data_IF_280041905571
#
_entry.id   IF_280041905571
#
_cell.length_a   1.000
_cell.length_b   1.000
_cell.length_c   1.000
_cell.angle_alpha   90.00
_cell.angle_beta   90.00
_cell.angle_gamma   90.00
#
_symmetry.space_group_name_H-M   'P 1'
#
loop_
_entity.id
_entity.type
_entity.pdbx_description
1 polymer ?
#
# COMPACT_ATOMS: atom_id res chain seq x y z
N UNK A 1 21.89 20.06 12.70
CA UNK A 1 23.49 19.46 13.20
C UNK A 1 24.18 18.55 11.82
N UNK A 2 25.53 18.87 11.69
CA UNK A 2 25.65 18.16 10.43
C UNK A 2 26.91 17.12 11.24
N UNK A 3 27.50 17.45 12.48
CA UNK A 3 28.39 16.56 13.28
C UNK A 3 28.88 17.39 14.86
N UNK A 4 29.64 16.58 15.40
CA UNK A 4 29.60 17.00 16.57
C UNK A 4 31.43 16.56 17.28
N UNK A 5 32.26 17.61 17.71
CA UNK A 5 33.10 17.78 18.13
C UNK A 5 32.97 17.07 20.07
N UNK A 6 33.59 16.29 20.25
CA UNK A 6 34.10 15.91 22.07
C UNK A 6 35.57 15.99 22.13
N UNK A 7 35.60 16.89 23.28
CA UNK A 7 37.21 17.09 23.83
C UNK A 7 38.18 18.07 22.27
N UNK A 8 37.78 18.43 21.35
CA UNK A 8 38.33 18.64 20.03
C UNK A 8 38.50 17.78 19.02
N UNK A 9 37.81 16.52 19.31
CA UNK A 9 38.47 15.17 18.51
C UNK A 9 36.85 15.69 17.69
N UNK A 10 36.42 14.92 16.03
CA UNK A 10 35.08 14.57 15.51
C UNK A 10 35.01 13.39 15.71
N UNK A 11 33.83 13.56 16.38
CA UNK A 11 33.23 12.18 16.19
C UNK A 11 31.69 11.85 16.21
N UNK A 12 31.34 10.08 15.99
CA UNK A 12 30.05 10.53 15.52
C UNK A 12 29.19 10.73 16.13
N UNK A 13 27.81 11.00 15.50
CA UNK A 13 26.74 11.20 16.58
C UNK A 13 26.20 10.28 17.59
N UNK A 14 26.56 9.03 17.06
CA UNK A 14 26.02 8.41 18.10
C UNK A 14 26.91 7.63 19.37
N UNK A 15 27.98 8.42 19.80
CA UNK A 15 28.81 8.61 20.88
C UNK A 15 28.15 8.86 21.78
N UNK A 16 27.93 7.87 22.80
CA UNK A 16 27.41 7.98 24.13
C UNK A 16 28.45 9.02 24.78
N UNK A 17 27.77 10.01 25.35
CA UNK A 17 28.12 11.15 26.16
C UNK A 17 28.38 10.63 27.31
N UNK A 18 30.23 11.50 28.30
CA UNK A 18 30.52 11.28 29.42
C UNK A 18 30.49 12.28 30.47
N UNK A 19 30.61 12.23 31.76
CA UNK A 19 30.16 13.25 32.78
C UNK A 19 31.80 14.28 32.27
N UNK A 20 31.55 15.44 32.16
CA UNK A 20 33.04 16.44 32.31
C UNK A 20 33.27 16.27 30.95
N UNK A 21 33.04 15.77 29.79
CA UNK A 21 33.15 16.02 28.05
C UNK A 21 32.51 17.41 27.67
N UNK A 22 33.37 18.29 26.82
CA UNK A 22 33.36 19.07 26.19
C UNK A 22 33.08 18.99 24.84
N UNK A 23 31.69 19.46 24.46
CA UNK A 23 31.23 19.56 23.33
C UNK A 23 30.70 20.83 22.37
N UNK A 24 31.17 20.37 21.33
CA UNK A 24 30.50 21.55 20.41
C UNK A 24 30.14 20.96 19.10
N UNK A 25 28.40 21.39 18.79
CA UNK A 25 27.59 21.15 17.70
C UNK A 25 28.26 21.80 16.34
N UNK A 26 28.68 21.11 15.39
CA UNK A 26 28.68 21.88 13.96
C UNK A 26 27.43 22.00 13.36
N UNK A 27 26.46 23.24 12.63
CA UNK A 27 25.57 23.25 12.51
C UNK A 27 25.42 23.68 10.88
N UNK A 28 24.57 23.61 10.57
CA UNK A 28 24.57 24.04 9.34
C UNK A 28 22.92 24.62 9.10
N UNK A 29 22.23 25.75 8.19
CA UNK A 29 20.96 25.62 7.82
C UNK A 29 20.41 24.77 7.05
N UNK A 30 20.96 24.18 5.83
CA UNK A 30 20.77 23.00 4.99
C UNK A 30 20.43 21.62 5.37
N UNK A 31 20.96 21.38 7.03
CA UNK A 31 21.28 19.98 7.15
C UNK A 31 20.07 19.69 8.19
N UNK A 32 18.66 19.12 7.94
CA UNK A 32 17.78 18.46 8.65
C UNK A 32 17.40 17.25 9.75
N UNK A 33 17.13 17.43 10.91
CA UNK A 33 16.77 15.92 11.49
C UNK A 33 16.93 14.58 10.15
N UNK A 34 17.30 13.54 10.57
CA UNK A 34 17.33 12.34 10.08
C UNK A 34 15.97 11.33 10.97
N UNK A 35 15.85 10.73 9.70
CA UNK A 35 15.13 9.43 10.64
C UNK A 35 15.45 8.55 11.30
N UNK A 36 16.94 8.53 10.72
CA UNK A 36 17.86 7.58 11.58
C UNK A 36 18.60 7.26 12.64
N UNK A 37 18.23 9.22 13.57
CA UNK A 37 18.46 9.23 14.75
C UNK A 37 17.62 8.91 15.88
N UNK A 38 16.29 8.33 15.47
CA UNK A 38 15.62 7.92 16.36
C UNK A 38 16.35 6.64 16.66
N UNK A 39 17.41 5.85 16.28
CA UNK A 39 17.61 4.67 16.45
C UNK A 39 18.66 4.58 18.00
N UNK A 40 19.48 6.08 17.62
CA UNK A 40 20.41 6.36 18.98
C UNK A 40 20.39 7.08 20.18
N UNK A 41 19.30 8.48 20.06
CA UNK A 41 18.70 9.16 20.61
C UNK A 41 18.29 8.58 21.89
N UNK A 42 18.62 8.81 22.67
CA UNK A 42 18.08 8.36 24.81
C UNK A 42 17.29 9.18 25.16
N UNK A 43 17.45 10.45 24.95
CA UNK A 43 16.57 11.68 26.04
C UNK A 43 15.41 11.49 25.32
N UNK A 44 14.14 11.60 26.22
CA UNK A 44 12.82 11.43 25.98
C UNK A 44 12.41 12.44 24.73
N UNK A 45 12.82 13.67 25.58
CA UNK A 45 13.15 14.95 24.62
C UNK A 45 13.26 15.35 23.64
N UNK A 46 14.33 14.53 23.20
CA UNK A 46 14.87 14.32 22.37
C UNK A 46 14.09 13.76 20.80
N UNK A 47 13.32 12.69 21.31
CA UNK A 47 13.17 11.80 20.60
C UNK A 47 12.01 12.23 20.09
N UNK A 48 11.35 13.01 21.25
CA UNK A 48 9.75 13.59 20.73
C UNK A 48 10.19 14.69 19.89
N UNK A 49 11.10 15.64 19.77
CA UNK A 49 11.48 16.43 19.52
C UNK A 49 11.44 16.02 17.23
N UNK A 50 12.22 14.70 17.48
CA UNK A 50 12.68 14.12 16.08
C UNK A 50 11.49 13.78 15.66
N UNK A 51 10.52 12.81 16.30
CA UNK A 51 9.60 12.68 15.72
C UNK A 51 8.53 13.73 15.52
N UNK A 52 8.15 14.53 16.22
CA UNK A 52 7.49 15.68 15.69
C UNK A 52 7.66 16.65 14.16
N UNK A 53 9.44 16.30 14.03
CA UNK A 53 9.42 16.94 12.69
C UNK A 53 9.60 16.61 12.02
N UNK A 54 9.83 14.98 12.01
CA UNK A 54 9.69 14.08 10.77
C UNK A 54 8.01 13.79 10.39
N UNK A 55 7.07 14.09 11.15
CA UNK A 55 5.48 13.92 11.11
C UNK A 55 5.38 15.38 10.01
N UNK A 56 5.83 16.17 10.59
CA UNK A 56 6.19 17.60 9.88
C UNK A 56 6.25 17.85 8.54
N UNK A 57 7.41 17.40 8.18
CA UNK A 57 8.26 16.90 6.79
C UNK A 57 7.11 16.28 6.24
N UNK A 58 6.88 15.12 6.62
CA UNK A 58 5.80 13.83 6.19
C UNK A 58 4.81 14.11 5.79
N UNK A 59 3.79 14.85 6.37
CA UNK A 59 2.83 16.03 6.19
C UNK A 59 2.48 17.08 4.73
N UNK A 60 3.80 17.75 5.02
CA UNK A 60 4.11 18.59 3.98
C UNK A 60 4.28 17.88 2.28
N UNK A 61 5.13 16.70 2.10
CA UNK A 61 4.91 16.18 1.39
C UNK A 61 3.94 15.59 1.06
N UNK A 62 3.36 14.23 1.63
CA UNK A 62 1.61 14.38 1.73
C UNK A 62 0.54 15.18 1.10
N UNK A 63 0.50 16.29 1.81
CA UNK A 63 0.02 17.57 0.99
C UNK A 63 0.26 17.85 -0.34
N UNK A 64 1.75 17.78 -0.72
CA UNK A 64 1.72 18.05 -1.91
C UNK A 64 1.93 16.96 -3.06
N UNK A 65 1.48 15.67 -2.51
CA UNK A 65 1.53 14.52 -3.72
C UNK A 65 0.05 14.42 -3.32
N UNK A 66 -0.97 13.93 -2.39
CA UNK A 66 -2.11 14.36 -2.67
C UNK A 66 -2.89 15.27 -3.51
N UNK A 67 -2.14 16.49 -3.35
CA UNK A 67 -3.02 17.46 -4.29
C UNK A 67 -2.29 17.58 -5.79
N UNK A 68 -1.41 16.59 -6.11
CA UNK A 68 -1.30 16.12 -7.60
C UNK A 68 -1.90 14.72 -7.82
N UNK A 69 -2.13 14.18 -6.95
CA UNK A 69 -2.78 12.92 -7.24
C UNK A 69 -4.45 13.31 -7.58
N UNK A 70 -5.00 14.09 -6.89
CA UNK A 70 -6.42 14.69 -7.47
C UNK A 70 -6.24 15.57 -8.39
N UNK A 71 -5.54 16.21 -8.58
CA UNK A 71 -5.43 16.95 -10.18
C UNK A 71 -5.38 16.24 -11.16
N UNK A 72 -4.46 15.45 -10.81
CA UNK A 72 -4.46 14.09 -12.21
C UNK A 72 -5.63 13.32 -12.11
N UNK A 73 -6.50 13.31 -11.37
CA UNK A 73 -7.12 12.31 -11.13
C UNK A 73 -8.40 12.78 -11.76
N UNK A 74 -8.73 13.80 -10.92
CA UNK A 74 -10.07 15.03 -11.85
C UNK A 74 -10.02 15.21 -13.31
N UNK A 75 -8.53 15.34 -13.51
CA UNK A 75 -8.44 15.93 -15.50
C UNK A 75 -8.53 14.54 -16.05
N UNK A 76 -8.54 13.28 -15.99
CA UNK A 76 -8.87 12.14 -15.93
C UNK A 76 -10.30 11.89 -16.23
N UNK A 77 -11.21 12.74 -15.31
CA UNK A 77 -12.42 12.48 -15.26
C UNK A 77 -13.39 13.31 -16.15
N UNK A 78 -12.17 14.30 -16.45
CA UNK A 78 -12.84 15.75 -17.52
C UNK A 78 -13.58 16.75 -16.45
N UNK A 79 -13.31 16.77 -14.88
CA UNK A 79 -13.95 17.54 -14.09
C UNK A 79 -12.98 18.34 -13.42
N UNK A 80 -13.44 19.40 -13.79
CA UNK A 80 -12.94 20.82 -12.70
C UNK A 80 -12.91 20.54 -11.06
N UNK A 81 -11.52 20.46 -10.55
CA UNK A 81 -11.30 20.40 -9.28
C UNK A 81 -11.31 22.06 -8.53
N UNK A 82 -12.65 21.96 -8.34
CA UNK A 82 -13.38 23.27 -7.33
C UNK A 82 -13.18 22.91 -6.08
N UNK A 83 -12.34 24.01 -5.00
CA UNK A 83 -12.58 23.67 -3.43
C UNK A 83 -13.95 23.55 -3.21
N UNK A 84 -14.68 24.44 -3.29
CA UNK A 84 -16.43 24.18 -3.09
C UNK A 84 -16.61 22.71 -3.09
N UNK A 85 -16.13 22.08 -4.78
CA UNK A 85 -16.80 20.97 -4.89
C UNK A 85 -15.82 19.57 -3.37
N UNK A 86 -14.57 20.36 -3.09
CA UNK A 86 -13.79 19.16 -2.00
C UNK A 86 -14.65 19.55 -0.45
N UNK A 87 -15.56 20.93 -0.15
CA UNK A 87 -16.25 20.76 0.68
C UNK A 87 -17.17 19.97 1.31
N UNK A 88 -17.71 19.58 0.53
CA UNK A 88 -18.81 17.70 0.30
C UNK A 88 -17.63 16.88 0.97
N UNK A 89 -16.92 16.41 0.37
CA UNK A 89 -15.72 15.58 0.58
C UNK A 89 -14.98 15.49 2.38
N UNK A 90 -14.71 17.03 2.43
CA UNK A 90 -14.36 17.26 3.67
C UNK A 90 -15.53 17.18 4.72
N UNK A 91 -16.55 16.89 4.99
CA UNK A 91 -18.09 16.53 5.71
C UNK A 91 -17.86 15.02 5.62
N UNK A 92 -18.10 14.31 4.81
CA UNK A 92 -17.95 13.13 4.53
C UNK A 92 -16.66 11.95 5.30
N UNK A 93 -15.50 12.52 5.09
CA UNK A 93 -14.31 12.12 5.32
C UNK A 93 -14.27 12.61 6.66
N UNK A 94 -14.95 13.52 6.96
CA UNK A 94 -14.64 14.26 8.96
C UNK A 94 -13.51 15.08 9.03
N UNK A 95 -12.98 15.71 8.01
CA UNK A 95 -11.42 16.27 7.95
C UNK A 95 -11.78 17.79 8.14
N UNK A 96 -11.20 18.45 8.78
CA UNK A 96 -11.05 20.22 9.38
C UNK A 96 -10.85 21.31 7.75
N UNK A 97 -9.45 20.60 7.65
CA UNK A 97 -9.12 21.42 6.53
C UNK A 97 -8.86 21.17 5.30
N UNK A 98 -8.83 21.42 4.13
CA UNK A 98 -8.69 20.84 2.67
C UNK A 98 -7.32 20.22 2.95
N UNK A 99 -5.95 21.21 3.75
CA UNK A 99 -4.72 19.72 3.44
C UNK A 99 -4.74 18.82 4.17
N UNK A 100 -5.52 18.49 4.71
CA UNK A 100 -5.97 17.68 6.05
C UNK A 100 -6.66 16.03 4.70
N UNK A 101 -7.15 16.85 3.91
CA UNK A 101 -7.65 15.78 2.80
C UNK A 101 -7.04 14.87 1.91
N UNK A 102 -5.65 16.36 1.30
CA UNK A 102 -4.93 15.89 0.59
C UNK A 102 -3.62 15.27 1.44
N UNK A 103 -3.40 15.38 2.75
CA UNK A 103 -2.66 14.43 3.44
C UNK A 103 -2.93 13.10 3.28
N UNK A 104 -4.21 12.98 3.69
CA UNK A 104 -4.56 11.88 3.52
C UNK A 104 -4.73 10.68 2.74
N UNK A 105 -5.07 11.85 1.30
CA UNK A 105 -4.87 11.01 0.14
C UNK A 105 -3.48 11.00 -0.61
N UNK A 106 -2.62 11.33 -0.25
CA UNK A 106 -1.05 11.43 -0.33
C UNK A 106 -0.66 9.99 0.44
N UNK A 107 -1.28 10.29 1.47
CA UNK A 107 -1.29 8.66 2.28
C UNK A 107 -1.24 7.62 2.34
N UNK A 108 -2.53 7.73 1.56
CA UNK A 108 -3.03 6.61 0.69
C UNK A 108 -4.18 6.10 1.91
N UNK A 109 -4.57 6.67 3.04
CA UNK A 109 -5.58 6.62 3.79
C UNK A 109 -6.77 6.72 2.70
N UNK A 110 -7.32 7.66 2.52
CA UNK A 110 -8.35 7.81 0.95
C UNK A 110 -7.65 7.46 -0.23
N UNK A 111 -8.33 7.50 -1.13
CA UNK A 111 -8.38 7.07 -2.45
C UNK A 111 -8.84 8.24 -3.58
N UNK A 112 -7.96 8.61 -4.35
CA UNK A 112 -8.35 9.72 -5.30
C UNK A 112 -9.98 9.34 -6.48
N UNK A 113 -10.45 8.05 -6.54
CA UNK A 113 -11.64 7.77 -6.53
C UNK A 113 -12.45 8.09 -5.36
N UNK A 114 -12.53 7.55 -4.37
CA UNK A 114 -13.55 7.54 -3.65
C UNK A 114 -13.82 9.02 -3.23
N UNK A 115 -13.00 10.08 -3.22
CA UNK A 115 -13.16 11.53 -3.30
C UNK A 115 -14.15 12.16 -4.62
N UNK A 116 -13.81 11.79 -5.76
CA UNK A 116 -14.50 12.03 -6.83
C UNK A 116 -16.43 11.46 -6.93
N UNK A 117 -16.05 10.15 -6.28
CA UNK A 117 -16.82 9.57 -6.10
C UNK A 117 -18.16 10.52 -4.58
N UNK A 118 -17.77 11.06 -4.07
CA UNK A 118 -17.95 11.83 -3.07
C UNK A 118 -19.08 12.76 -3.23
N UNK A 119 -17.83 14.08 -4.18
CA UNK A 119 -18.07 15.33 -4.78
C UNK A 119 -19.05 15.03 -5.91
N UNK A 120 -19.41 13.99 -6.55
CA UNK A 120 -20.00 14.03 -7.65
C UNK A 120 -20.63 12.41 -7.71
N UNK A 121 -21.67 12.50 -7.00
CA UNK A 121 -22.75 11.13 -6.52
C UNK A 121 -23.22 11.07 -7.91
N UNK A 122 -23.49 12.04 -8.30
CA UNK A 122 -24.40 12.10 -9.62
C UNK A 122 -23.53 11.19 -10.88
N UNK A 123 -22.14 10.96 -10.90
CA UNK A 123 -21.22 10.00 -11.51
C UNK A 123 -21.78 8.55 -11.32
N UNK A 124 -22.20 7.90 -10.62
CA UNK A 124 -22.78 6.72 -10.53
C UNK A 124 -23.49 6.56 -11.63
N UNK A 125 -23.22 6.75 -12.99
CA UNK A 125 -23.75 5.87 -14.04
C UNK A 125 -23.05 4.49 -14.05
N UNK A 126 -23.84 3.70 -13.60
CA UNK A 126 -23.10 2.05 -13.46
C UNK A 126 -22.36 1.73 -14.41
N UNK A 127 -20.71 2.00 -13.94
CA UNK A 127 -19.99 0.84 -15.43
C UNK A 127 -20.74 -0.20 -15.21
N UNK A 128 -21.13 -0.11 -16.70
CA UNK A 128 -21.33 -1.07 -17.31
C UNK A 128 -22.09 -2.48 -17.26
N UNK A 129 -23.01 -2.83 -16.48
CA UNK A 129 -23.57 -4.21 -16.39
C UNK A 129 -23.17 -4.70 -17.55
N UNK A 130 -22.56 -4.23 -19.01
CA UNK A 130 -22.09 -4.89 -20.21
C UNK A 130 -20.70 -5.50 -20.27
N UNK A 131 -19.75 -5.59 -18.85
CA UNK A 131 -18.17 -6.03 -19.33
C UNK A 131 -17.59 -6.81 -18.38
N UNK A 132 -18.87 -7.05 -16.91
CA UNK A 132 -18.62 -8.46 -15.71
C UNK A 132 -18.79 -9.55 -16.75
N UNK A 133 -18.06 -9.78 -17.84
CA UNK A 133 -18.32 -11.28 -18.45
C UNK A 133 -18.26 -12.32 -16.84
N UNK A 134 -19.30 -12.76 -16.80
CA UNK A 134 -19.35 -13.92 -15.75
C UNK A 134 -18.46 -14.15 -14.78
N UNK A 135 -18.69 -13.33 -13.40
CA UNK A 135 -17.36 -13.61 -12.82
C UNK A 135 -18.33 -14.07 -11.84
N UNK A 136 -18.25 -15.98 -12.43
CA UNK A 136 -18.61 -16.82 -11.33
C UNK A 136 -17.79 -17.06 -10.41
N UNK A 137 -18.64 -17.00 -9.31
CA UNK A 137 -17.74 -16.98 -7.97
C UNK A 137 -16.87 -18.25 -7.90
N UNK A 138 -15.38 -18.04 -7.96
CA UNK A 138 -14.89 -19.42 -8.36
C UNK A 138 -14.17 -19.85 -7.14
N UNK A 139 -15.24 -19.98 -6.18
CA UNK A 139 -15.02 -19.85 -4.78
C UNK A 139 -15.49 -21.75 -4.37
N UNK A 140 -16.35 -22.11 -5.23
CA UNK A 140 -16.95 -23.86 -5.06
C UNK A 140 -16.61 -24.80 -5.76
N UNK A 141 -15.24 -24.59 -6.54
CA UNK A 141 -14.54 -25.60 -7.26
C UNK A 141 -12.60 -26.16 -6.14
N UNK A 142 -12.73 -25.97 -4.89
CA UNK A 142 -11.91 -26.47 -4.05
C UNK A 142 -12.49 -26.93 -2.97
N UNK A 143 -13.46 -27.12 -2.92
CA UNK A 143 -14.42 -28.43 -1.71
C UNK A 143 -14.69 -29.51 -2.22
N UNK A 144 -14.27 -30.17 -3.90
CA UNK A 144 -13.83 -31.78 -4.14
C UNK A 144 -13.06 -31.90 -2.97
N UNK A 145 -13.29 -32.40 -1.65
CA UNK A 145 -12.58 -33.41 -1.04
C UNK A 145 -11.38 -34.44 -2.32
N UNK A 146 -10.31 -34.18 -1.92
CA UNK A 146 -9.29 -35.16 -2.71
C UNK A 146 -9.61 -36.46 -1.51
N UNK A 147 -10.73 -36.96 -1.83
CA UNK A 147 -11.43 -38.51 -0.55
C UNK A 147 -11.19 -39.58 -2.71
N UNK A 148 -10.08 -40.18 -1.54
CA UNK A 148 -9.84 -41.52 -2.32
C UNK A 148 -10.78 -42.40 -2.92
N UNK A 149 -12.47 -42.34 -2.99
CA UNK A 149 -13.35 -42.85 -3.68
C UNK A 149 -13.58 -41.77 -4.63
N UNK A 150 -13.27 -40.82 -5.50
CA UNK A 150 -13.76 -40.92 -6.64
C UNK A 150 -13.61 -41.68 -8.11
N UNK A 151 -13.96 -42.58 -8.29
CA UNK A 151 -14.29 -43.04 -10.29
C UNK A 151 -12.72 -43.83 -10.31
N UNK A 152 -12.15 -44.24 -9.97
CA UNK A 152 -10.57 -44.96 -10.54
C UNK A 152 -11.29 -45.77 -11.88
N UNK A 153 -10.47 -44.91 -12.47
CA UNK A 153 -10.85 -45.84 -14.57
C UNK A 153 -9.85 -47.17 -14.81
N UNK A 154 -10.66 -47.84 -14.55
CA UNK A 154 -10.41 -49.34 -14.76
C UNK A 154 -9.23 -49.49 -15.76
N UNK A 155 -8.06 -49.56 -16.04
CA UNK A 155 -7.48 -49.47 -16.83
C UNK A 155 -6.71 -50.63 -17.39
N UNK A 156 -6.90 -51.25 -18.65
CA UNK A 156 -6.93 -52.51 -18.72
C UNK A 156 -5.15 -52.51 -18.92
N UNK A 157 -4.39 -53.47 -18.46
CA UNK A 157 -2.83 -53.31 -18.72
C UNK A 157 -1.87 -52.79 -17.95
N UNK A 158 -2.27 -51.86 -17.12
CA UNK A 158 -0.93 -51.31 -16.11
C UNK A 158 -1.12 -52.35 -14.76
N UNK A 159 0.24 -52.28 -14.50
CA UNK A 159 0.72 -53.02 -13.28
C UNK A 159 -0.22 -51.84 -12.09
N UNK A 160 -0.94 -52.64 -11.22
CA UNK A 160 -1.96 -52.09 -10.10
C UNK A 160 -0.65 -50.58 -9.22
N UNK A 161 -0.67 -49.68 -8.78
CA UNK A 161 -0.11 -48.81 -8.20
C UNK A 161 1.27 -47.63 -8.77
N UNK A 162 1.13 -47.78 -10.45
CA UNK A 162 1.51 -46.96 -11.46
C UNK A 162 0.96 -45.63 -11.44
N UNK A 163 1.59 -44.54 -11.68
CA UNK A 163 1.22 -43.04 -11.73
C UNK A 163 0.57 -43.18 -13.49
N UNK A 164 -0.41 -42.26 -13.42
CA UNK A 164 -0.71 -41.80 -14.50
C UNK A 164 -1.55 -40.69 -14.76
N UNK A 165 -1.14 -39.41 -15.31
CA UNK A 165 -1.66 -38.22 -15.82
C UNK A 165 -2.55 -38.00 -17.16
N UNK A 166 -3.41 -37.50 -16.96
CA UNK A 166 -3.94 -37.11 -18.08
C UNK A 166 -3.41 -36.08 -19.01
N UNK A 167 -3.59 -36.32 -20.30
CA UNK A 167 -2.83 -35.65 -21.43
C UNK A 167 -3.35 -33.67 -21.07
N UNK A 168 -2.70 -32.61 -21.27
CA UNK A 168 -3.27 -31.29 -21.68
C UNK A 168 -4.06 -30.84 -22.39
N UNK A 169 -4.10 -31.52 -23.44
CA UNK A 169 -4.56 -31.34 -24.93
C UNK A 169 -6.31 -31.84 -24.62
N UNK A 170 -6.63 -32.54 -24.26
CA UNK A 170 -7.98 -33.36 -24.38
C UNK A 170 -8.69 -33.62 -22.94
N UNK A 171 -9.77 -33.36 -22.35
CA UNK A 171 -10.28 -33.59 -20.96
C UNK A 171 -11.28 -34.58 -21.55
N UNK A 172 -11.66 -36.21 -21.12
CA UNK A 172 -12.02 -36.80 -21.66
C UNK A 172 -13.19 -36.93 -20.74
N UNK A 173 -14.55 -37.11 -21.12
CA UNK A 173 -15.82 -36.84 -20.67
C UNK A 173 -16.39 -38.46 -20.14
N UNK A 174 -16.87 -38.88 -19.06
CA UNK A 174 -17.71 -39.85 -18.94
C UNK A 174 -18.15 -40.90 -20.01
N UNK A 175 -17.23 -41.81 -20.72
CA UNK A 175 -18.35 -42.89 -21.84
C UNK A 175 -17.27 -42.33 -23.04
N UNK A 176 -16.48 -41.57 -22.50
CA UNK A 176 -15.16 -41.61 -23.75
C UNK A 176 -14.16 -42.69 -24.21
N UNK A 177 -13.71 -43.62 -25.05
CA UNK A 177 -12.80 -43.93 -24.95
C UNK A 177 -11.40 -43.80 -24.94
N UNK A 178 -10.79 -43.88 -23.90
CA UNK A 178 -9.81 -42.97 -23.66
C UNK A 178 -8.43 -44.15 -24.17
N UNK A 179 -7.30 -43.93 -24.80
CA UNK A 179 -5.64 -45.02 -25.00
C UNK A 179 -4.80 -44.14 -24.31
N UNK A 180 -3.98 -44.74 -23.10
CA UNK A 180 -2.53 -44.02 -23.24
C UNK A 180 -1.46 -44.81 -23.99
N UNK A 181 -0.83 -43.91 -23.87
CA UNK A 181 0.71 -44.17 -24.65
C UNK A 181 1.91 -44.10 -23.59
#
# INVERSE_FOLDING_TARGET
>A
CVGAKINGRMMPLRTQLQNGDQIEIITSKAQTPSPAWERFVVTGKARSRIRRFIRLREREQYVSLGRAILQKTFRQEQRPLTEKGLDRALRVFTHKTLEDLYAAVGKGDITARQVIDTVFPEARVPKDEGETGNVVPLKRMRSGKSGVNGHAIPIRGLIPGMAVHYAGCCHPIPGDRIVGI
#
